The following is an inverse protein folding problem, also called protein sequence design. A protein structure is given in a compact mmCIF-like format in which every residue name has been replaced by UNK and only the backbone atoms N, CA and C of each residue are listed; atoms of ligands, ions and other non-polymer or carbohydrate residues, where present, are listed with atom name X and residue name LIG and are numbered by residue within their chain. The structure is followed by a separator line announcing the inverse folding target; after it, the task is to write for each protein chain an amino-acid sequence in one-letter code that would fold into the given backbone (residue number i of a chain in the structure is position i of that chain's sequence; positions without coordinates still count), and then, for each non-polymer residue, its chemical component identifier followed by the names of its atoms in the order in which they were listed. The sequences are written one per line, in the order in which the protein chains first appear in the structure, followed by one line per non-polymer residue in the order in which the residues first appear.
data_IF_220682306307
#
_entry.id   IF_220682306307
#
_cell.length_a   1.000
_cell.length_b   1.000
_cell.length_c   1.000
_cell.angle_alpha   90.00
_cell.angle_beta   90.00
_cell.angle_gamma   90.00
#
_symmetry.space_group_name_H-M   'P 1'
#
loop_
_entity.id
_entity.type
_entity.pdbx_description
1 polymer ?
#
# COMPACT_ATOMS: atom_id res chain seq x y z
N UNK A 1 0.19 -0.96 20.50
CA UNK A 1 0.55 -1.80 19.23
C UNK A 1 0.99 -3.71 20.09
N UNK A 2 1.94 -3.56 20.97
CA UNK A 2 2.18 -5.09 21.55
C UNK A 2 1.49 -5.37 21.91
N UNK A 3 0.18 -5.12 22.68
CA UNK A 3 -1.03 -6.21 23.13
C UNK A 3 -1.57 -6.82 21.25
N UNK A 4 -1.90 -5.70 20.14
CA UNK A 4 -2.31 -6.61 18.92
C UNK A 4 -1.53 -7.58 18.35
N UNK A 5 0.12 -7.17 18.83
CA UNK A 5 1.47 -8.23 18.25
C UNK A 5 0.95 -9.54 19.01
N UNK A 6 1.06 -9.62 20.06
CA UNK A 6 0.85 -11.02 21.12
C UNK A 6 -0.34 -11.60 20.94
N UNK A 7 -1.63 -10.83 20.25
CA UNK A 7 -3.05 -11.62 19.93
C UNK A 7 -2.35 -12.20 18.39
N UNK A 8 -1.80 -11.61 17.70
CA UNK A 8 -1.35 -12.27 16.30
C UNK A 8 -0.54 -13.74 16.78
N UNK A 9 0.34 -13.23 17.39
CA UNK A 9 1.43 -14.69 17.86
C UNK A 9 1.22 -15.88 18.62
N UNK A 10 -0.60 -15.43 19.22
CA UNK A 10 -1.11 -16.40 20.05
C UNK A 10 -2.75 -17.21 19.42
N UNK A 11 -2.15 -16.43 18.04
CA UNK A 11 -3.29 -16.63 16.95
C UNK A 11 -4.40 -17.15 17.36
N UNK A 12 -5.09 -15.34 17.82
CA UNK A 12 -6.11 -15.13 19.09
C UNK A 12 -7.01 -15.00 18.08
N UNK A 13 -8.77 -15.65 18.32
CA UNK A 13 -9.56 -15.92 17.37
C UNK A 13 -10.11 -14.16 17.24
N UNK A 14 -11.34 -13.96 16.24
CA UNK A 14 -11.92 -12.94 15.69
C UNK A 14 -12.45 -12.08 16.54
N UNK A 15 -12.88 -13.09 17.79
CA UNK A 15 -14.17 -11.95 18.79
C UNK A 15 -12.44 -11.70 19.79
N UNK A 16 -11.42 -11.88 19.90
CA UNK A 16 -10.71 -11.32 20.77
C UNK A 16 -10.10 -10.56 20.08
N UNK A 17 -9.50 -10.58 18.49
CA UNK A 17 -9.17 -9.42 17.91
C UNK A 17 -10.26 -7.97 17.76
N UNK A 18 -11.38 -8.46 17.67
CA UNK A 18 -12.53 -7.20 17.49
C UNK A 18 -12.39 -6.61 19.03
N UNK A 19 -12.29 -6.90 19.89
CA UNK A 19 -12.20 -6.05 21.45
C UNK A 19 -10.84 -5.94 21.51
N UNK A 20 -9.76 -5.36 20.63
CA UNK A 20 -8.48 -4.96 20.73
C UNK A 20 -8.43 -3.67 20.73
N UNK A 21 -7.91 -2.74 21.21
CA UNK A 21 -7.81 -1.17 21.18
C UNK A 21 -6.81 -0.59 20.22
N UNK A 22 -7.51 -0.20 18.85
CA UNK A 22 -6.86 0.36 18.53
C UNK A 22 -5.69 1.94 18.64
N UNK A 23 -4.12 1.61 18.94
CA UNK A 23 -3.84 2.31 19.54
C UNK A 23 -4.22 4.12 18.54
N UNK A 24 -3.78 5.29 19.55
CA UNK A 24 -4.01 6.28 19.12
C UNK A 24 -2.80 7.01 18.26
N UNK A 25 -1.32 6.11 18.17
CA UNK A 25 -0.98 6.67 17.21
C UNK A 25 -0.20 4.85 17.00
N UNK A 26 1.09 5.53 15.79
CA UNK A 26 1.87 4.41 15.66
C UNK A 26 2.71 4.65 14.96
N UNK A 27 3.85 3.36 14.89
CA UNK A 27 5.17 3.75 14.27
C UNK A 27 5.45 3.67 12.98
N UNK A 28 5.57 4.55 12.08
CA UNK A 28 5.87 4.91 10.55
C UNK A 28 6.77 5.54 9.81
N UNK A 29 6.96 4.71 8.70
CA UNK A 29 8.38 5.42 8.07
C UNK A 29 7.78 6.45 7.25
N UNK A 30 8.04 8.04 7.27
CA UNK A 30 7.17 9.07 6.49
C UNK A 30 8.50 10.15 5.91
N UNK A 31 7.85 10.98 5.06
CA UNK A 31 8.75 11.92 4.67
C UNK A 31 7.85 12.80 4.87
N UNK A 32 8.41 14.44 5.18
CA UNK A 32 7.59 15.67 6.10
C UNK A 32 7.58 16.64 4.87
N UNK A 33 6.02 17.12 4.31
CA UNK A 33 5.66 18.14 4.13
C UNK A 33 6.62 19.48 3.62
N UNK A 34 7.76 19.98 5.05
CA UNK A 34 8.24 20.98 5.21
C UNK A 34 9.49 20.50 4.92
N UNK A 35 9.92 19.35 4.28
CA UNK A 35 11.29 18.99 3.15
C UNK A 35 11.08 18.94 2.15
N UNK A 36 9.87 18.37 1.47
CA UNK A 36 9.55 18.26 -0.08
C UNK A 36 10.59 18.78 -0.99
N UNK A 37 11.39 20.23 -0.59
CA UNK A 37 12.52 21.17 -1.84
C UNK A 37 14.00 20.81 -1.13
N UNK A 38 14.05 19.64 0.06
CA UNK A 38 15.39 19.71 0.28
C UNK A 38 16.37 19.09 -0.57
N UNK A 39 15.82 18.71 -1.85
CA UNK A 39 17.01 18.17 -2.68
C UNK A 39 17.17 19.03 -3.76
N UNK A 40 16.58 20.21 -3.67
CA UNK A 40 15.90 21.38 -4.42
C UNK A 40 17.70 21.55 -5.06
N UNK A 41 18.07 21.26 -6.54
CA UNK A 41 19.79 21.14 -6.83
C UNK A 41 20.22 20.61 -7.30
N UNK A 42 19.92 18.88 -6.39
CA UNK A 42 21.01 17.93 -6.30
C UNK A 42 20.69 17.14 -7.36
N UNK A 43 21.71 16.55 -8.13
CA UNK A 43 21.34 15.42 -8.75
C UNK A 43 20.60 14.05 -8.40
N UNK A 44 19.48 13.75 -9.13
CA UNK A 44 18.98 12.36 -8.71
C UNK A 44 19.56 11.08 -7.92
N UNK A 45 20.81 10.69 -8.49
CA UNK A 45 21.82 10.24 -8.18
C UNK A 45 22.27 10.07 -6.53
N UNK A 46 22.76 11.55 -6.66
CA UNK A 46 23.10 12.08 -5.45
C UNK A 46 21.43 12.16 -3.95
N UNK A 47 20.90 11.99 -4.26
CA UNK A 47 19.60 12.27 -3.52
C UNK A 47 19.23 10.92 -2.73
N UNK A 48 19.76 11.44 -1.40
CA UNK A 48 20.13 10.05 -0.60
C UNK A 48 18.65 9.94 0.51
N UNK A 49 17.99 8.91 0.30
CA UNK A 49 16.44 8.86 0.97
C UNK A 49 16.87 8.87 2.54
N UNK A 50 17.96 8.18 3.07
CA UNK A 50 18.32 8.10 4.34
C UNK A 50 18.06 9.39 4.98
N UNK A 51 18.01 10.61 4.07
CA UNK A 51 17.82 12.29 4.40
C UNK A 51 16.91 12.60 4.91
N UNK A 52 15.50 11.76 4.10
CA UNK A 52 14.08 12.52 4.12
C UNK A 52 13.22 11.08 4.77
N UNK A 53 13.85 10.25 4.88
CA UNK A 53 12.82 8.71 5.74
C UNK A 53 13.15 9.24 7.11
N UNK A 54 12.07 9.24 7.33
CA UNK A 54 11.71 9.62 9.21
C UNK A 54 10.66 8.11 9.86
N UNK A 55 11.50 8.01 11.26
CA UNK A 55 10.91 6.66 11.42
C UNK A 55 10.54 6.90 13.31
N UNK A 56 9.04 7.57 13.16
CA UNK A 56 8.07 7.93 14.46
C UNK A 56 7.07 7.58 14.13
N UNK A 57 6.33 8.14 15.80
CA UNK A 57 4.75 7.62 16.00
C UNK A 57 4.36 8.97 14.97
N UNK A 58 3.24 8.69 14.59
CA UNK A 58 2.26 9.00 13.37
C UNK A 58 0.82 8.84 14.35
N UNK A 59 -0.43 9.73 14.30
CA UNK A 59 -1.68 9.84 14.09
C UNK A 59 -2.36 8.51 14.20
N UNK A 60 -3.18 7.72 14.51
CA UNK A 60 -4.04 6.72 13.84
C UNK A 60 -4.97 7.70 13.12
N UNK A 61 -5.18 7.93 12.04
CA UNK A 61 -6.36 8.48 11.26
C UNK A 61 -7.64 7.60 11.94
N UNK A 62 -9.18 7.92 11.38
CA UNK A 62 -10.13 7.71 12.32
C UNK A 62 -10.33 6.52 10.60
N UNK A 63 -11.35 5.86 11.01
CA UNK A 63 -11.51 4.58 9.82
C UNK A 63 -12.62 4.95 8.99
N UNK A 64 -12.80 4.85 7.87
CA UNK A 64 -13.83 5.16 6.83
C UNK A 64 -14.95 3.94 6.70
N UNK A 65 -15.65 4.28 6.51
CA UNK A 65 -16.74 2.42 6.16
C UNK A 65 -16.19 1.74 5.21
N UNK A 66 -15.59 2.21 4.68
CA UNK A 66 -15.60 0.97 3.31
C UNK A 66 -13.82 0.46 3.05
N UNK A 67 -13.26 1.01 4.57
CA UNK A 67 -11.30 0.59 4.75
C UNK A 67 -11.27 -0.20 6.51
N UNK A 68 -10.29 -0.92 6.55
CA UNK A 68 -9.82 -1.79 7.52
C UNK A 68 -8.55 -0.64 7.84
N UNK A 69 -8.55 -0.98 8.92
CA UNK A 69 -7.25 -1.29 9.92
C UNK A 69 -6.51 -2.42 9.83
N UNK A 70 -5.75 -2.58 9.33
CA UNK A 70 -4.09 -3.51 9.10
C UNK A 70 -2.96 -3.60 10.35
N UNK A 71 -3.50 -4.39 10.79
CA UNK A 71 -1.70 -4.52 11.65
C UNK A 71 -0.82 -4.89 10.60
N UNK A 72 0.04 -4.55 10.65
CA UNK A 72 1.50 -4.89 8.99
C UNK A 72 2.22 -5.80 10.16
N UNK A 73 2.59 -6.79 9.63
CA UNK A 73 3.58 -8.24 9.57
C UNK A 73 4.86 -7.50 9.41
N UNK A 74 4.51 -7.16 7.56
CA UNK A 74 5.73 -6.81 6.82
C UNK A 74 5.53 -6.17 5.58
N UNK A 75 5.89 -5.32 5.06
CA UNK A 75 5.69 -5.02 3.97
C UNK A 75 7.14 -5.02 2.73
N UNK A 76 7.12 -4.09 1.54
CA UNK A 76 8.48 -3.87 0.66
C UNK A 76 8.73 -2.63 0.49
N UNK A 77 9.74 -2.52 -0.45
CA UNK A 77 10.71 -1.19 -0.62
C UNK A 77 10.23 -1.67 -2.12
N UNK A 78 9.36 -0.80 -2.84
CA UNK A 78 9.11 -0.42 -4.21
C UNK A 78 9.93 1.04 -4.36
N UNK A 79 10.02 1.01 -6.00
CA UNK A 79 10.51 1.95 -6.52
C UNK A 79 9.59 3.12 -6.73
N UNK A 80 8.10 3.26 -6.35
CA UNK A 80 7.27 4.58 -6.08
C UNK A 80 7.70 4.92 -4.43
N UNK A 81 8.58 3.95 -3.74
CA UNK A 81 8.89 4.19 -2.46
C UNK A 81 9.94 5.09 -2.99
N UNK A 82 10.80 4.84 -3.41
CA UNK A 82 12.49 5.45 -3.28
C UNK A 82 12.05 6.80 -4.04
N UNK A 83 11.48 7.12 -5.10
CA UNK A 83 10.68 7.81 -5.61
C UNK A 83 10.14 9.08 -5.10
N UNK A 84 9.03 8.69 -3.69
CA UNK A 84 8.80 9.48 -2.70
C UNK A 84 9.62 9.69 -1.36
N UNK A 85 10.98 9.32 -1.41
CA UNK A 85 11.58 9.84 -0.58
C UNK A 85 12.48 10.51 -1.04
N UNK A 86 12.93 10.52 -2.26
CA UNK A 86 13.72 11.84 -3.14
C UNK A 86 12.71 13.08 -3.73
N UNK A 87 11.87 13.15 -3.50
CA UNK A 87 10.56 13.87 -4.12
C UNK A 87 10.44 13.95 -5.30
N UNK A 88 10.43 12.69 -6.40
CA UNK A 88 10.81 12.60 -7.48
C UNK A 88 9.63 12.00 -8.25
N UNK A 89 9.31 12.60 -9.68
CA UNK A 89 9.17 13.30 -10.28
C UNK A 89 8.77 14.68 -9.92
N UNK A 90 7.83 14.66 -8.95
CA UNK A 90 7.23 16.08 -8.02
C UNK A 90 7.30 15.15 -6.32
N UNK A 91 6.77 16.33 -6.04
CA UNK A 91 6.30 15.95 -4.36
C UNK A 91 5.00 14.92 -4.19
N UNK A 92 5.10 13.84 -3.43
CA UNK A 92 3.54 13.41 -3.34
C UNK A 92 2.84 13.75 -2.76
N UNK A 93 3.13 15.15 -2.04
CA UNK A 93 2.18 16.02 -1.02
C UNK A 93 1.23 16.17 -1.91
N UNK A 94 1.21 16.68 -3.37
CA UNK A 94 0.80 17.64 -4.59
C UNK A 94 -0.60 16.59 -4.82
N UNK A 95 -0.46 15.45 -4.97
CA UNK A 95 -1.60 14.33 -5.39
C UNK A 95 -2.43 14.36 -3.98
N UNK A 96 -1.49 14.29 -2.28
CA UNK A 96 -2.14 14.46 -1.49
C UNK A 96 -3.60 15.54 -0.82
N UNK A 97 -3.35 16.74 -1.16
CA UNK A 97 -3.88 17.45 -1.54
C UNK A 97 -5.18 17.57 -2.59
N UNK A 98 -4.84 17.29 -3.80
CA UNK A 98 -6.24 16.88 -4.54
C UNK A 98 -6.88 15.62 -4.29
N UNK A 99 -6.53 14.35 -3.55
CA UNK A 99 -7.44 13.65 -3.25
C UNK A 99 -8.13 14.06 -1.47
N UNK A 100 -7.32 14.68 -1.18
CA UNK A 100 -8.24 15.68 0.53
C UNK A 100 -9.63 16.23 -0.09
N UNK A 101 -9.55 17.03 -1.41
CA UNK A 101 -10.74 17.91 -1.74
C UNK A 101 -11.98 16.91 -2.62
N UNK A 102 -11.81 15.43 -2.67
CA UNK A 102 -12.91 14.98 -2.83
C UNK A 102 -13.72 14.11 -2.13
N UNK A 103 -13.32 14.15 -0.96
CA UNK A 103 -14.69 13.59 0.15
C UNK A 103 -14.46 14.03 1.75
N UNK A 104 -14.68 13.63 2.75
CA UNK A 104 -14.94 14.32 4.03
C UNK A 104 -13.64 13.04 4.49
N UNK A 105 -13.92 11.89 4.07
CA UNK A 105 -12.91 10.89 4.34
C UNK A 105 -11.78 10.85 4.15
N UNK A 106 -11.76 11.48 2.43
CA UNK A 106 -10.28 11.90 1.94
C UNK A 106 -9.11 13.17 2.61
N UNK A 107 -10.08 13.60 3.42
CA UNK A 107 -9.15 15.33 4.00
C UNK A 107 -8.39 14.27 4.60
N UNK A 108 -8.11 13.00 5.57
CA UNK A 108 -7.47 12.63 6.35
C UNK A 108 -6.29 12.05 5.72
N UNK A 109 -5.81 11.88 4.53
CA UNK A 109 -4.86 12.13 3.49
C UNK A 109 -3.62 13.03 3.47
N UNK A 110 -4.35 14.27 3.63
CA UNK A 110 -3.59 15.75 3.29
C UNK A 110 -3.09 16.05 4.80
N UNK A 111 -1.74 15.66 5.26
CA UNK A 111 -0.91 15.64 6.24
C UNK A 111 0.55 16.59 6.64
N UNK A 112 0.51 16.94 7.03
CA UNK A 112 2.38 17.60 7.16
C UNK A 112 3.38 16.34 7.21
N UNK A 113 2.66 14.89 7.27
CA UNK A 113 3.52 13.98 6.86
C UNK A 113 2.79 12.69 5.89
N UNK A 114 4.08 11.83 5.11
CA UNK A 114 3.42 11.10 4.70
C UNK A 114 3.61 9.73 4.89
N UNK A 115 2.88 8.91 5.48
CA UNK A 115 3.62 7.66 5.31
C UNK A 115 3.71 6.71 4.44
N UNK A 116 4.64 6.10 3.97
CA UNK A 116 4.94 5.44 2.38
C UNK A 116 4.30 3.86 2.66
N UNK A 117 4.70 3.38 1.61
CA UNK A 117 4.80 1.74 1.19
C UNK A 117 3.68 1.40 0.59
N UNK A 118 3.52 0.92 -0.59
CA UNK A 118 2.22 0.19 -1.50
C UNK A 118 2.43 -1.49 -1.22
N UNK A 119 2.70 -2.16 -0.41
CA UNK A 119 2.85 -3.40 -0.15
C UNK A 119 2.22 -3.91 1.36
N UNK A 120 1.67 -4.71 1.79
CA UNK A 120 1.92 -5.65 2.92
C UNK A 120 1.27 -6.97 2.93
N UNK A 121 1.82 -7.04 4.13
CA UNK A 121 0.63 -8.34 4.64
C UNK A 121 1.09 -8.26 5.98
N UNK A 122 -0.21 -8.63 6.60
CA UNK A 122 -0.84 -8.50 8.22
C UNK A 122 -2.33 -8.88 8.55
N UNK A 123 -2.53 -8.90 9.74
CA UNK A 123 -3.40 -9.02 10.18
C UNK A 123 -4.34 -7.77 10.66
N UNK A 124 -6.25 -8.06 9.50
CA UNK A 124 -7.15 -7.17 10.30
C UNK A 124 -7.44 -7.28 11.49
N UNK A 125 -7.68 -5.91 11.89
CA UNK A 125 -7.62 -5.57 13.36
C UNK A 125 -8.85 -5.01 13.41
N UNK A 126 -9.66 -3.80 12.57
CA UNK A 126 -11.12 -3.57 12.88
C UNK A 126 -11.73 -3.23 11.44
N UNK A 127 -12.68 -3.10 11.00
CA UNK A 127 -13.26 -3.09 9.55
C UNK A 127 -14.22 -1.82 9.90
N UNK A 128 -14.36 -1.07 8.91
CA UNK A 128 -15.16 -0.05 8.55
C UNK A 128 -16.52 -0.46 8.32
N UNK A 129 -17.83 -0.11 9.12
CA UNK A 129 -19.31 -0.30 8.75
C UNK A 129 -19.71 -0.74 7.49
N UNK A 130 -19.38 -0.29 6.25
CA UNK A 130 -19.47 -1.20 5.29
C UNK A 130 -19.00 -2.45 4.71
N UNK A 131 -17.65 -2.74 5.48
CA UNK A 131 -17.06 -3.76 5.01
C UNK A 131 -17.90 -5.13 5.22
N UNK A 132 -18.02 -5.99 4.20
CA UNK A 132 -18.72 -7.29 4.50
C UNK A 132 -17.77 -8.56 4.17
N UNK A 133 -17.15 -8.56 3.58
CA UNK A 133 -16.20 -9.91 3.08
C UNK A 133 -14.96 -10.47 3.87
N UNK A 134 -14.43 -9.37 4.85
CA UNK A 134 -13.46 -9.00 6.09
C UNK A 134 -13.95 -8.71 7.13
N UNK A 135 -12.92 -9.50 8.01
CA UNK A 135 -13.31 -9.18 9.71
C UNK A 135 -11.93 -9.42 10.70
N UNK A 136 -11.95 -8.90 11.38
CA UNK A 136 -10.95 -9.07 12.39
C UNK A 136 -10.19 -10.48 12.75
N UNK A 137 -9.21 -10.43 12.31
CA UNK A 137 -8.28 -11.73 13.02
C UNK A 137 -7.90 -12.49 11.35
N UNK A 138 -8.44 -11.89 10.32
CA UNK A 138 -8.05 -12.20 8.63
C UNK A 138 -7.29 -12.00 8.35
N UNK A 139 -6.18 -13.33 7.75
CA UNK A 139 -4.80 -12.89 7.56
C UNK A 139 -4.78 -12.55 5.68
N UNK A 140 -4.12 -11.02 5.47
CA UNK A 140 -4.05 -10.54 4.34
C UNK A 140 -3.16 -10.08 3.35
N UNK A 141 -3.11 -9.92 2.42
CA UNK A 141 -2.06 -8.50 1.78
C UNK A 141 -2.53 -8.13 0.89
N UNK A 142 -2.20 -7.02 0.57
CA UNK A 142 -2.42 -6.09 0.05
C UNK A 142 -2.26 -4.76 -1.41
N UNK A 143 -2.86 -5.40 -2.04
CA UNK A 143 -2.84 -4.73 -3.55
C UNK A 143 -2.93 -3.08 -3.49
N UNK A 144 -1.98 -2.00 -4.26
CA UNK A 144 -1.76 -0.92 -4.47
C UNK A 144 -2.92 0.04 -4.76
N UNK A 145 -3.71 -0.88 -5.47
CA UNK A 145 -4.92 -0.04 -6.54
C UNK A 145 -5.90 0.61 -5.24
N UNK A 146 -5.88 1.82 -5.29
CA UNK A 146 -6.75 2.51 -4.30
C UNK A 146 -7.88 3.26 -5.23
N UNK A 147 -9.32 2.66 -5.38
CA UNK A 147 -9.94 3.15 -6.18
C UNK A 147 -11.53 3.46 -5.26
N UNK A 148 -12.22 4.40 -5.96
CA UNK A 148 -13.38 4.83 -5.22
C UNK A 148 -14.39 4.04 -6.09
N UNK A 149 -15.34 3.17 -5.69
CA UNK A 149 -16.15 1.96 -6.46
C UNK A 149 -17.58 2.52 -6.76
N UNK A 150 -17.81 3.97 -6.68
CA UNK A 150 -18.16 5.03 -7.16
C UNK A 150 -18.71 5.41 -8.78
N UNK A 151 -16.77 5.62 -8.88
CA UNK A 151 -16.80 6.18 -10.37
C UNK A 151 -17.26 5.37 -11.52
N UNK A 152 -18.32 5.39 -12.04
CA UNK A 152 -18.84 4.44 -13.59
C UNK A 152 -17.73 3.78 -14.35
N UNK A 153 -16.18 4.77 -14.25
CA UNK A 153 -15.58 4.31 -15.09
C UNK A 153 -14.43 3.45 -15.00
N UNK A 154 -14.49 2.74 -13.12
CA UNK A 154 -14.28 2.00 -12.51
C UNK A 154 -14.82 0.74 -13.03
N UNK A 155 -16.18 0.80 -13.85
CA UNK A 155 -16.64 -0.83 -13.40
C UNK A 155 -16.49 -1.88 -14.80
N UNK A 156 -15.67 -1.22 -15.76
CA UNK A 156 -15.32 -2.19 -16.53
C UNK A 156 -14.10 -2.62 -16.61
N UNK A 157 -12.88 -1.76 -16.32
CA UNK A 157 -11.37 -1.88 -15.28
C UNK A 157 -11.30 -0.63 -14.27
N UNK A 158 -10.99 -1.15 -13.49
CA UNK A 158 -10.65 -0.08 -12.33
C UNK A 158 -9.51 0.19 -12.49
N UNK A 159 -8.33 -0.19 -13.26
CA UNK A 159 -7.68 0.60 -13.40
C UNK A 159 -7.63 1.29 -14.66
N UNK A 160 -8.76 1.78 -14.89
CA UNK A 160 -8.97 3.57 -16.18
C UNK A 160 -10.13 4.17 -15.11
N UNK A 161 -9.90 4.32 -13.62
CA UNK A 161 -10.99 5.06 -13.01
C UNK A 161 -10.77 6.27 -12.92
N UNK A 162 -11.15 7.46 -13.05
CA UNK A 162 -10.58 8.52 -13.00
C UNK A 162 -9.95 9.06 -11.95
N UNK A 163 -10.32 8.28 -10.82
CA UNK A 163 -9.58 8.81 -9.62
C UNK A 163 -8.73 7.36 -8.91
N UNK A 164 -8.12 6.62 -10.03
CA UNK A 164 -7.43 5.54 -9.37
C UNK A 164 -6.07 6.21 -8.83
N UNK A 165 -5.28 5.48 -7.75
CA UNK A 165 -4.62 6.08 -7.09
C UNK A 165 -3.71 4.70 -6.81
N UNK A 166 -2.33 4.76 -6.51
CA UNK A 166 -1.59 4.05 -5.90
C UNK A 166 -1.48 4.51 -4.36
N UNK A 167 -1.66 3.28 -3.56
CA UNK A 167 -1.98 3.06 -1.81
C UNK A 167 -0.40 3.38 -1.61
N UNK A 168 -0.29 4.64 -0.92
CA UNK A 168 0.61 4.66 0.02
C UNK A 168 1.98 6.00 -0.62
N UNK A 169 1.47 5.83 -2.02
CA UNK A 169 2.08 6.87 -2.93
C UNK A 169 1.39 8.06 -3.05
N UNK A 170 -0.46 7.82 -3.20
CA UNK A 170 -0.93 8.95 -4.35
C UNK A 170 -2.18 8.89 -2.57
N UNK A 171 -1.90 8.05 -1.70
CA UNK A 171 -2.59 8.20 -0.68
C UNK A 171 -2.14 8.18 0.78
N UNK A 172 -2.02 8.58 1.58
CA UNK A 172 -1.12 8.42 2.62
C UNK A 172 -1.30 6.56 3.65
N UNK A 173 -1.07 6.76 4.88
CA UNK A 173 -1.35 5.92 5.80
C UNK A 173 -1.31 4.12 4.70
N UNK A 174 0.49 4.33 4.49
CA UNK A 174 1.01 3.44 3.97
C UNK A 174 1.43 2.09 4.28
N UNK A 175 2.05 1.20 3.72
CA UNK A 175 2.17 -0.26 4.38
C UNK A 175 3.34 0.08 5.36
N UNK A 176 4.09 0.72 4.94
CA UNK A 176 5.92 0.97 6.27
C UNK A 176 5.37 1.21 7.29
N UNK A 177 5.31 0.82 8.01
CA UNK A 177 4.11 1.32 9.10
C UNK A 177 3.62 -0.20 10.08
N UNK A 178 3.85 0.03 11.42
CA UNK A 178 3.15 -1.20 12.23
C UNK A 178 1.49 -1.23 12.23
N UNK A 179 0.69 -0.27 11.48
CA UNK A 179 0.03 -0.12 10.72
C UNK A 179 -0.73 0.67 9.75
N UNK A 180 -1.44 0.25 8.87
CA UNK A 180 -1.71 1.18 7.48
C UNK A 180 -3.64 0.88 7.75
N UNK A 181 -4.23 1.84 7.17
CA UNK A 181 -5.30 1.95 6.34
C UNK A 181 -5.16 1.70 4.91
N UNK A 182 -6.74 1.01 4.63
CA UNK A 182 -6.70 0.43 3.25
C UNK A 182 -8.11 -0.12 2.89
N UNK A 183 -8.67 0.16 2.11
CA UNK A 183 -9.55 0.31 1.38
C UNK A 183 -10.06 -1.62 1.77
N UNK A 184 -11.60 -2.16 2.01
CA UNK A 184 -11.49 -3.40 1.38
C UNK A 184 -11.19 -4.24 0.06
N UNK A 185 -11.56 -3.39 -0.61
CA UNK A 185 -11.62 -3.44 -1.83
C UNK A 185 -9.90 -3.57 -2.43
N UNK A 186 -9.31 -3.53 -1.34
CA UNK A 186 -7.49 -4.05 -1.37
C UNK A 186 -7.20 -4.86 -1.13
N UNK A 187 -8.00 -6.03 -0.06
CA UNK A 187 -7.52 -7.04 0.38
C UNK A 187 -7.60 -8.51 -0.38
N UNK A 188 -6.44 -9.10 -0.52
CA UNK A 188 -6.22 -10.47 -0.91
C UNK A 188 -6.23 -11.38 0.41
N UNK A 189 -6.72 -12.31 0.57
CA UNK A 189 -6.11 -13.61 1.40
C UNK A 189 -4.30 -13.66 1.60
N UNK A 190 -4.05 -13.89 2.71
CA UNK A 190 -2.48 -14.14 2.52
C UNK A 190 -2.49 -15.38 2.26
N UNK A 191 -0.97 -15.95 1.39
CA UNK A 191 -0.53 -17.21 1.01
C UNK A 191 -0.59 -17.77 2.28
N UNK A 192 -0.89 -18.97 2.51
CA UNK A 192 -0.69 -19.16 4.10
C UNK A 192 0.65 -20.53 4.30
N UNK A 193 1.21 -20.48 2.67
CA UNK A 193 2.36 -21.17 2.76
C UNK A 193 3.90 -20.71 3.05
N UNK A 194 3.85 -18.71 2.82
CA UNK A 194 4.77 -18.09 2.63
C UNK A 194 4.73 -17.48 4.03
N UNK A 195 5.38 -17.06 4.40
CA UNK A 195 6.07 -15.87 5.52
C UNK A 195 5.58 -14.42 5.40
N UNK A 196 5.10 -13.93 6.49
CA UNK A 196 4.79 -12.56 6.23
C UNK A 196 5.67 -11.37 5.38
N UNK A 197 6.67 -11.61 5.30
CA UNK A 197 7.42 -10.96 4.64
C UNK A 197 7.71 -11.55 2.96
N UNK A 198 7.90 -13.10 2.86
CA UNK A 198 7.39 -13.41 1.48
C UNK A 198 6.09 -12.92 0.86
N UNK A 199 5.01 -12.98 1.60
CA UNK A 199 3.38 -12.51 1.27
C UNK A 199 3.49 -11.09 1.09
N UNK A 200 4.59 -10.69 1.45
CA UNK A 200 4.43 -8.99 1.61
C UNK A 200 4.87 -8.39 0.13
N UNK A 201 6.10 -8.99 -0.01
CA UNK A 201 6.70 -8.51 -1.32
C UNK A 201 5.98 -8.80 -2.96
N UNK A 202 5.04 -9.53 -2.83
CA UNK A 202 4.36 -9.46 -4.57
C UNK A 202 3.57 -8.74 -4.78
N UNK A 203 2.80 -8.19 -4.07
CA UNK A 203 1.18 -7.66 -4.17
C UNK A 203 1.52 -6.75 -5.55
N UNK A 204 2.51 -5.61 -5.32
CA UNK A 204 2.28 -4.42 -6.40
C UNK A 204 3.55 -5.13 -7.69
N UNK A 205 4.55 -5.58 -7.23
CA UNK A 205 5.52 -6.18 -8.94
C UNK A 205 4.51 -7.18 -9.41
N UNK A 206 4.47 -8.20 -8.78
CA UNK A 206 4.01 -10.10 -9.40
C UNK A 206 2.19 -9.00 -10.11
N UNK A 207 1.08 -8.22 -9.75
CA UNK A 207 0.29 -8.09 -10.01
C UNK A 207 0.32 -7.02 -11.27
N UNK A 208 1.40 -5.83 -11.22
CA UNK A 208 1.97 -5.13 -12.48
C UNK A 208 2.13 -6.09 -13.57
N UNK A 209 3.23 -7.13 -13.04
CA UNK A 209 3.73 -7.91 -14.15
C UNK A 209 2.95 -8.58 -14.81
N UNK A 210 1.41 -9.28 -13.98
CA UNK A 210 0.64 -10.37 -14.15
C UNK A 210 -0.47 -9.63 -15.78
N UNK A 211 -0.60 -8.04 -15.11
CA UNK A 211 -1.85 -7.18 -15.79
C UNK A 211 -0.82 -7.05 -17.38
N UNK A 212 0.21 -6.53 -17.37
CA UNK A 212 1.33 -6.64 -18.17
C UNK A 212 1.27 -7.27 -19.36
N UNK A 213 1.83 -8.77 -18.58
CA UNK A 213 1.93 -9.74 -19.46
C UNK A 213 0.64 -10.85 -19.94
N UNK A 214 0.08 -11.21 -18.42
CA UNK A 214 -1.07 -12.06 -18.49
C UNK A 214 -2.10 -11.74 -18.85
N UNK A 215 -2.74 -10.52 -18.57
CA UNK A 215 -3.80 -10.28 -17.95
C UNK A 215 -4.77 -10.14 -19.62
N UNK A 216 -5.95 -9.85 -19.55
CA UNK A 216 -6.43 -9.64 -21.08
C UNK A 216 -6.28 -7.99 -21.29
N UNK A 217 -5.77 -7.26 -20.57
CA UNK A 217 -5.32 -5.86 -20.68
C UNK A 217 -4.13 -5.30 -20.86
N UNK A 218 -3.32 -6.38 -21.16
CA UNK A 218 -1.87 -6.05 -21.53
C UNK A 218 -1.34 -6.99 -22.88
N UNK A 219 -0.27 -7.64 -22.56
CA UNK A 219 0.00 -8.22 -24.17
C UNK A 219 -0.67 -9.41 -24.23
N UNK A 220 -1.19 -9.94 -23.39
CA UNK A 220 -2.02 -11.22 -23.47
C UNK A 220 -0.99 -12.54 -24.20
N UNK A 221 0.34 -12.75 -23.41
CA UNK A 221 1.10 -13.37 -23.88
C UNK A 221 0.69 -15.06 -24.00
N UNK A 222 1.45 -15.55 -24.98
CA UNK A 222 0.94 -17.16 -25.05
C UNK A 222 1.74 -17.93 -25.08
N UNK A 223 1.55 -19.47 -24.63
CA UNK A 223 2.75 -20.49 -24.72
C UNK A 223 3.94 -20.46 -26.05
N UNK A 224 4.98 -20.07 -26.29
CA UNK A 224 5.29 -19.81 -27.60
C UNK A 224 6.16 -18.72 -28.00
N UNK A 225 5.46 -17.48 -27.35
CA UNK A 225 6.33 -16.48 -27.72
C UNK A 225 7.43 -15.97 -27.30
N UNK A 226 8.23 -15.16 -27.64
CA UNK A 226 9.28 -14.85 -27.23
C UNK A 226 9.22 -13.38 -26.53
N UNK A 227 9.52 -13.36 -25.33
CA UNK A 227 9.44 -11.98 -24.78
C UNK A 227 10.91 -11.08 -24.16
N UNK A 228 11.14 -10.25 -24.80
CA UNK A 228 12.20 -9.54 -24.27
C UNK A 228 12.20 -8.58 -22.89
N UNK A 229 12.67 -9.25 -21.62
CA UNK A 229 12.47 -8.65 -20.25
C UNK A 229 13.82 -7.99 -19.62
N UNK A 230 13.23 -6.84 -19.77
CA UNK A 230 14.07 -5.79 -19.20
C UNK A 230 14.56 -5.60 -17.79
N UNK A 231 15.76 -5.51 -17.02
CA UNK A 231 15.66 -5.42 -15.62
C UNK A 231 15.15 -7.11 -15.22
N UNK A 232 15.32 -8.01 -15.66
CA UNK A 232 14.44 -9.44 -15.22
C UNK A 232 15.13 -10.12 -13.67
N UNK A 233 15.89 -9.15 -13.15
CA UNK A 233 16.56 -9.56 -11.47
C UNK A 233 15.90 -8.29 -11.03
N UNK A 234 14.94 -7.47 -11.16
CA UNK A 234 14.12 -6.27 -10.51
C UNK A 234 12.73 -6.88 -10.14
N UNK A 235 12.76 -6.29 -9.50
CA UNK A 235 10.78 -6.61 -8.87
C UNK A 235 9.89 -7.05 -9.96
N UNK A 236 9.57 -6.30 -11.23
CA UNK A 236 8.66 -6.39 -12.12
C UNK A 236 9.26 -7.82 -12.73
N UNK A 237 10.71 -7.34 -13.69
CA UNK A 237 11.58 -8.40 -14.19
C UNK A 237 11.33 -9.87 -13.68
N UNK A 238 11.79 -10.05 -12.39
CA UNK A 238 11.52 -11.31 -11.77
C UNK A 238 10.08 -11.95 -12.06
N UNK A 239 9.29 -11.17 -11.68
CA UNK A 239 8.31 -12.06 -11.66
C UNK A 239 7.60 -12.22 -13.23
N UNK A 240 7.86 -11.36 -14.04
CA UNK A 240 7.70 -11.15 -15.33
C UNK A 240 8.52 -12.11 -16.19
N UNK A 241 9.71 -12.92 -15.49
CA UNK A 241 10.37 -13.60 -15.53
C UNK A 241 9.57 -15.11 -15.38
N UNK A 242 9.01 -15.02 -14.77
CA UNK A 242 8.00 -16.80 -13.68
C UNK A 242 7.08 -16.72 -14.89
N UNK A 243 6.24 -15.24 -15.37
CA UNK A 243 5.31 -15.37 -16.18
C UNK A 243 5.45 -16.51 -17.53
N UNK A 244 6.51 -16.30 -18.44
CA UNK A 244 7.51 -16.20 -19.35
C UNK A 244 7.67 -17.29 -19.55
#
# INVERSE_FOLDING_TARGET
MRHILDAIIAEASSEEFANLSVPESYRGVHVLAAEQEMFAGVASADKDPRQSLHVDQVPTPELAPDEVYLAVMASSINFNTVWTSIFEPVSTFGPLKRLARESEWAKRHDRPYQVVGSDASGVVVKVGSAVRNWKPGDRVTVHCNHVDDQDPSAHNDSMLATNQRIWGYETNFGGLADLAVVKANQLMPKPAHLTWEEAAVSALCNSTSYRMLVGGNGARMKQGDVVLIWGATGGIGAYAAQYV
#
